data_IF_563276912294
#
_entry.id   IF_563276912294
#
_cell.length_a   1.000
_cell.length_b   1.000
_cell.length_c   1.000
_cell.angle_alpha   90.00
_cell.angle_beta   90.00
_cell.angle_gamma   90.00
#
_symmetry.space_group_name_H-M   'P 1'
#
loop_
_entity.id
_entity.type
_entity.pdbx_description
1 polymer ?
#
# COMPACT_ATOMS: atom_id res chain seq x y z
N UNK A 1 -4.66 21.18 -14.50
CA UNK A 1 -3.96 20.54 -13.32
C UNK A 1 -3.56 19.39 -13.27
N UNK A 2 -2.14 18.87 -13.17
CA UNK A 2 -1.93 17.69 -12.99
C UNK A 2 -0.80 17.42 -11.36
N UNK A 3 -1.39 15.49 -11.25
CA UNK A 3 -1.11 15.09 -10.45
C UNK A 3 -0.19 13.49 -10.67
N UNK A 4 0.68 13.36 -10.02
CA UNK A 4 1.63 12.07 -9.97
C UNK A 4 0.81 11.39 -8.88
N UNK A 5 -0.05 10.14 -9.25
CA UNK A 5 -0.44 9.55 -8.13
C UNK A 5 0.37 7.97 -7.97
N UNK A 6 0.69 7.98 -7.07
CA UNK A 6 1.80 6.18 -6.66
C UNK A 6 0.60 5.37 -5.57
N UNK A 7 0.48 4.30 -6.13
CA UNK A 7 0.35 2.98 -5.30
C UNK A 7 1.19 2.24 -5.25
N UNK A 8 1.89 2.44 -3.52
CA UNK A 8 2.71 1.32 -3.51
C UNK A 8 2.50 0.00 -2.90
N UNK A 9 2.08 -1.16 -3.65
CA UNK A 9 1.86 -2.59 -2.52
C UNK A 9 3.30 -3.20 -2.47
N UNK A 10 2.96 -4.64 -2.20
CA UNK A 10 4.14 -5.33 -2.11
C UNK A 10 4.43 -5.77 -3.01
N UNK A 11 4.02 -5.94 -4.10
CA UNK A 11 4.28 -6.83 -5.81
C UNK A 11 4.19 -5.41 -6.54
N UNK A 12 3.81 -4.64 -6.47
CA UNK A 12 3.81 -3.61 -7.84
C UNK A 12 3.84 -2.43 -7.21
N UNK A 13 4.45 -1.72 -7.72
CA UNK A 13 4.06 -0.23 -7.66
C UNK A 13 3.36 0.53 -9.05
N UNK A 14 2.15 1.20 -8.59
CA UNK A 14 0.89 1.84 -9.60
C UNK A 14 1.36 2.99 -9.84
N UNK A 15 1.76 3.70 -10.68
CA UNK A 15 2.05 5.23 -10.90
C UNK A 15 1.06 5.71 -12.29
N UNK A 16 0.56 7.24 -11.62
CA UNK A 16 -0.78 7.52 -12.42
C UNK A 16 -0.41 9.18 -12.66
N UNK A 17 0.24 9.34 -13.52
CA UNK A 17 0.16 11.09 -14.42
C UNK A 17 -1.43 11.67 -14.82
N UNK A 18 -1.62 12.10 -13.57
CA UNK A 18 -3.39 12.64 -14.41
C UNK A 18 -3.42 13.87 -14.61
N UNK A 19 -3.99 14.53 -15.03
CA UNK A 19 -4.16 15.52 -16.09
C UNK A 19 -5.51 16.11 -16.11
N UNK A 20 -5.92 17.16 -15.26
CA UNK A 20 -7.57 17.37 -14.71
C UNK A 20 -7.99 18.47 -16.37
N UNK A 21 -7.23 18.80 -17.30
CA UNK A 21 -7.58 18.84 -18.40
C UNK A 21 -7.94 17.61 -19.66
N UNK A 22 -7.93 16.78 -19.40
CA UNK A 22 -8.13 15.88 -20.44
C UNK A 22 -9.24 14.85 -19.83
N UNK A 23 -9.48 13.47 -20.51
CA UNK A 23 -10.23 12.24 -20.26
C UNK A 23 -9.21 11.91 -19.18
N UNK A 24 -9.88 11.11 -18.30
CA UNK A 24 -9.06 10.40 -17.16
C UNK A 24 -8.15 9.00 -17.83
N UNK A 25 -9.19 8.44 -18.47
CA UNK A 25 -8.78 7.33 -19.62
C UNK A 25 -7.28 7.37 -20.69
N UNK A 26 -6.99 9.22 -20.89
CA UNK A 26 -5.61 9.89 -21.03
C UNK A 26 -4.91 10.01 -20.34
N UNK A 27 -4.61 9.58 -19.01
CA UNK A 27 -3.57 9.61 -17.94
C UNK A 27 -2.48 8.58 -18.35
N UNK A 28 -1.55 8.92 -18.19
CA UNK A 28 -0.38 8.03 -18.37
C UNK A 28 0.15 7.40 -17.26
N UNK A 29 0.25 5.72 -17.82
CA UNK A 29 0.41 4.88 -16.58
C UNK A 29 1.55 4.08 -16.53
N UNK A 30 2.36 3.89 -14.90
CA UNK A 30 3.46 2.88 -15.09
C UNK A 30 2.96 1.67 -14.46
N UNK A 31 3.05 0.51 -14.37
CA UNK A 31 3.12 -0.69 -13.58
C UNK A 31 4.25 -1.21 -12.99
N UNK A 32 5.00 -0.78 -12.00
CA UNK A 32 6.51 -1.29 -11.95
C UNK A 32 6.73 -2.22 -10.86
N UNK A 33 7.57 -3.03 -10.68
CA UNK A 33 8.10 -3.77 -9.68
C UNK A 33 8.07 -3.29 -8.36
N UNK A 34 7.54 -3.26 -7.20
CA UNK A 34 7.26 -3.18 -5.89
C UNK A 34 9.20 -2.92 -5.18
N UNK A 35 9.35 -1.15 -4.94
CA UNK A 35 10.28 -1.20 -4.18
C UNK A 35 11.15 -2.44 -3.48
N UNK A 36 10.02 -2.94 -2.60
CA UNK A 36 10.42 -3.63 -1.42
C UNK A 36 11.16 -5.43 -2.48
N UNK A 37 10.73 -5.32 -3.82
CA UNK A 37 11.17 -6.41 -4.33
C UNK A 37 12.26 -6.16 -5.41
N UNK A 38 12.58 -4.65 -5.81
CA UNK A 38 13.89 -4.11 -6.35
C UNK A 38 14.52 -4.38 -5.37
N UNK A 39 14.90 -3.30 -4.35
CA UNK A 39 15.95 -3.75 -3.28
C UNK A 39 16.43 -5.03 -2.70
N UNK A 40 15.25 -6.03 -2.31
CA UNK A 40 15.33 -7.82 -2.35
C UNK A 40 16.08 -8.39 -3.61
N UNK A 41 16.34 -8.19 -4.64
CA UNK A 41 17.13 -8.43 -5.81
C UNK A 41 18.82 -7.64 -5.71
N UNK A 42 18.47 -6.59 -5.51
CA UNK A 42 19.62 -6.10 -5.06
C UNK A 42 20.72 -6.38 -4.00
N UNK A 43 19.96 -6.58 -2.91
CA UNK A 43 20.18 -7.55 -1.95
C UNK A 43 20.72 -9.15 -2.04
N UNK A 44 19.93 -9.68 -2.62
CA UNK A 44 20.24 -11.37 -3.20
C UNK A 44 21.40 -10.98 -4.08
N UNK A 45 21.38 -10.37 -4.97
CA UNK A 45 23.10 -9.75 -6.11
C UNK A 45 24.26 -9.75 -4.86
N UNK A 46 23.78 -8.63 -3.83
CA UNK A 46 25.59 -8.44 -2.97
C UNK A 46 25.52 -9.70 -2.52
N UNK A 47 24.67 -10.72 -2.01
CA UNK A 47 24.83 -12.26 -1.33
C UNK A 47 25.83 -12.84 -2.28
N UNK A 48 25.53 -13.39 -3.45
CA UNK A 48 25.90 -13.85 -4.85
C UNK A 48 27.02 -13.05 -5.13
N UNK A 49 27.40 -11.98 -4.65
CA UNK A 49 28.46 -11.45 -4.95
C UNK A 49 29.38 -10.97 -3.78
N UNK A 50 29.00 -11.81 -2.47
CA UNK A 50 29.92 -12.06 -0.70
C UNK A 50 30.35 -11.04 -0.61
N UNK A 51 29.18 -9.89 -1.05
CA UNK A 51 29.84 -8.37 -0.45
C UNK A 51 28.65 -7.68 0.85
N UNK A 52 29.44 -7.59 1.63
CA UNK A 52 28.34 -6.44 3.02
C UNK A 52 27.38 -5.64 2.57
N UNK A 53 26.22 -5.44 3.26
CA UNK A 53 25.33 -4.70 2.56
C UNK A 53 25.31 -3.26 3.59
N UNK A 54 25.02 -2.03 3.45
CA UNK A 54 24.98 -0.91 4.07
C UNK A 54 23.69 -0.22 3.59
N UNK A 55 22.64 -0.46 4.30
CA UNK A 55 21.63 -0.14 4.62
C UNK A 55 21.42 1.47 4.69
N UNK A 56 20.70 2.07 3.71
CA UNK A 56 20.65 3.66 4.28
C UNK A 56 19.26 4.24 3.53
N UNK A 57 18.83 5.34 3.89
CA UNK A 57 17.60 5.86 3.43
C UNK A 57 16.45 6.23 4.47
N UNK A 58 15.49 5.59 4.25
CA UNK A 58 14.19 5.79 5.41
C UNK A 58 13.90 4.54 5.34
N UNK A 59 12.43 4.54 6.36
CA UNK A 59 11.26 3.38 6.71
C UNK A 59 10.88 3.21 5.19
N UNK A 60 10.68 2.08 4.66
CA UNK A 60 9.58 1.58 4.20
C UNK A 60 8.95 0.60 3.89
N UNK A 61 8.36 -0.13 3.12
CA UNK A 61 8.01 -1.47 3.14
C UNK A 61 9.19 -2.73 3.47
N UNK A 62 8.88 -3.57 4.74
CA UNK A 62 9.70 -5.09 4.71
C UNK A 62 9.91 -6.17 4.07
N UNK A 63 8.18 -6.71 4.33
CA UNK A 63 7.80 -7.82 3.27
C UNK A 63 9.58 -8.44 2.64
N UNK A 64 9.68 -8.71 0.74
CA UNK A 64 10.59 -8.91 0.03
C UNK A 64 12.07 -8.23 1.06
N UNK A 65 12.04 -7.20 0.74
CA UNK A 65 13.48 -6.69 1.22
C UNK A 65 13.80 -7.13 2.42
N UNK A 66 13.33 -6.99 3.61
CA UNK A 66 13.45 -7.80 5.41
C UNK A 66 13.79 -9.21 4.93
N UNK A 67 12.78 -9.87 4.34
CA UNK A 67 13.00 -11.15 4.12
C UNK A 67 15.18 -11.24 3.37
N UNK A 68 15.36 -10.72 2.13
CA UNK A 68 16.71 -10.68 1.51
C UNK A 68 18.07 -10.82 2.77
N UNK A 69 17.43 -9.24 3.67
CA UNK A 69 18.33 -9.12 4.81
C UNK A 69 18.52 -10.52 5.21
N UNK A 70 17.36 -10.91 6.22
CA UNK A 70 17.28 -12.36 7.05
C UNK A 70 18.69 -13.57 6.48
N UNK A 71 18.13 -13.34 4.65
CA UNK A 71 19.04 -14.63 3.73
C UNK A 71 20.37 -14.50 3.96
N UNK A 72 20.40 -12.95 3.79
CA UNK A 72 21.96 -12.07 3.56
C UNK A 72 22.78 -12.02 4.78
N UNK A 73 22.23 -12.67 6.17
CA UNK A 73 23.04 -12.23 7.01
C UNK A 73 22.99 -14.37 7.44
N UNK A 74 22.19 -15.15 7.37
CA UNK A 74 22.01 -16.44 7.15
C UNK A 74 23.28 -16.53 6.51
N UNK A 75 23.65 -16.47 5.29
CA UNK A 75 25.11 -16.73 4.62
C UNK A 75 25.97 -16.22 4.94
N UNK A 76 26.18 -15.36 6.34
CA UNK A 76 27.25 -15.09 7.10
C UNK A 76 27.74 -13.64 6.27
N UNK A 77 26.88 -12.81 5.98
CA UNK A 77 27.73 -11.46 5.29
C UNK A 77 27.04 -10.36 6.44
N UNK A 78 28.19 -9.22 6.31
CA UNK A 78 27.85 -8.59 7.45
C UNK A 78 26.51 -7.42 7.01
N UNK A 79 25.90 -6.81 7.87
CA UNK A 79 24.70 -5.73 7.12
C UNK A 79 24.81 -4.86 8.31
N UNK A 80 25.41 -3.42 7.71
CA UNK A 80 25.06 -2.29 8.49
C UNK A 80 23.54 -1.41 8.07
N UNK A 81 23.44 -0.73 9.21
CA UNK A 81 22.00 -0.28 8.66
C UNK A 81 22.28 1.06 9.57
N UNK A 82 21.75 2.40 8.79
CA UNK A 82 21.40 3.28 9.64
C UNK A 82 20.21 3.21 10.02
N UNK A 83 19.71 3.83 11.40
CA UNK A 83 19.05 3.18 12.22
C UNK A 83 17.52 3.37 11.43
N UNK A 84 16.95 4.80 10.42
CA UNK A 84 15.81 4.84 9.68
C UNK A 84 15.36 3.40 8.56
N UNK A 85 16.71 3.06 7.95
CA UNK A 85 16.32 2.63 7.17
C UNK A 85 16.40 0.55 7.89
N UNK A 86 17.23 0.89 8.78
CA UNK A 86 17.09 -0.64 10.13
C UNK A 86 15.25 -0.88 10.44
N UNK A 87 14.88 0.07 10.72
CA UNK A 87 13.63 -0.34 10.88
C UNK A 87 12.21 -0.42 10.24
N UNK A 88 12.82 -0.51 8.74
CA UNK A 88 11.72 -1.74 7.73
C UNK A 88 12.08 -3.09 8.21
N UNK A 89 12.87 -3.37 9.09
CA UNK A 89 13.29 -4.86 9.05
C UNK A 89 12.35 -5.19 10.74
N UNK A 90 12.45 -4.16 11.39
CA UNK A 90 11.39 -4.41 12.81
C UNK A 90 11.50 -3.15 13.24
N UNK A 91 10.13 -2.79 13.87
CA UNK A 91 9.72 -1.77 14.77
C UNK A 91 10.76 -1.74 15.98
N UNK A 92 11.61 -2.57 16.63
CA UNK A 92 12.18 -2.70 17.83
C UNK A 92 13.94 -2.80 17.28
N UNK A 93 14.76 -1.70 17.80
CA UNK A 93 16.43 -1.98 17.34
C UNK A 93 17.12 -2.36 18.49
N UNK A 94 16.93 -3.04 19.64
CA UNK A 94 16.72 -4.24 20.09
C UNK A 94 16.76 -5.36 19.64
N UNK A 95 15.89 -6.30 18.90
CA UNK A 95 15.58 -7.35 17.70
C UNK A 95 16.69 -6.83 16.51
N UNK A 96 16.25 -6.04 16.01
CA UNK A 96 16.84 -5.62 15.08
C UNK A 96 18.60 -5.79 15.31
N UNK A 97 19.26 -5.53 15.96
CA UNK A 97 20.70 -5.66 16.30
C UNK A 97 20.80 -6.87 17.00
N UNK A 98 19.82 -8.04 17.25
CA UNK A 98 19.85 -9.51 18.07
C UNK A 98 19.47 -10.32 16.62
N UNK A 99 19.16 -9.65 15.33
CA UNK A 99 19.06 -10.20 14.46
C UNK A 99 21.01 -10.18 13.53
N UNK A 100 21.94 -9.69 13.96
CA UNK A 100 22.71 -9.58 13.72
C UNK A 100 23.30 -8.52 12.88
N UNK A 101 22.08 -6.96 12.65
CA UNK A 101 22.31 -6.15 12.10
C UNK A 101 23.20 -5.04 12.81
N UNK A 102 24.10 -4.86 12.34
CA UNK A 102 25.28 -3.38 13.03
C UNK A 102 24.62 -2.19 12.93
N UNK A 103 23.76 -1.18 13.62
CA UNK A 103 23.25 -0.10 13.67
C UNK A 103 24.31 0.66 13.56
N UNK A 104 24.39 1.86 12.50
CA UNK A 104 25.47 2.59 12.60
C UNK A 104 24.85 4.50 12.16
N UNK A 105 25.72 5.15 12.15
CA UNK A 105 25.44 6.56 12.40
C UNK A 105 25.40 6.85 10.48
N UNK A 106 24.32 8.31 9.83
CA UNK A 106 24.43 8.61 8.78
C UNK A 106 26.00 9.02 8.83
N UNK A 107 27.07 9.29 8.89
CA UNK A 107 28.87 9.80 8.58
C UNK A 107 29.20 8.04 8.61
N UNK A 108 28.77 6.97 9.59
CA UNK A 108 29.55 6.00 9.65
C UNK A 108 29.10 5.38 8.18
N UNK A 109 27.94 5.50 7.93
CA UNK A 109 27.48 5.07 7.40
C UNK A 109 28.31 5.36 5.10
N UNK A 110 28.24 6.87 5.89
CA UNK A 110 28.71 7.28 4.43
C UNK A 110 30.69 6.80 4.15
N UNK A 111 31.17 6.80 5.31
CA UNK A 111 32.50 5.88 5.46
C UNK A 111 32.93 4.78 4.87
N UNK A 112 31.55 4.24 5.38
CA UNK A 112 31.78 2.96 4.70
C UNK A 112 31.55 2.26 3.56
N UNK A 113 31.10 3.29 2.21
CA UNK A 113 30.74 3.77 1.37
C UNK A 113 31.66 4.43 0.54
N UNK A 114 32.59 5.30 1.32
CA UNK A 114 33.28 6.29 -0.06
C UNK A 114 34.79 4.92 -0.36
N UNK A 115 35.52 6.14 -0.73
CA UNK A 115 35.96 5.37 -2.09
C UNK A 115 37.37 4.79 -1.68
N UNK A 116 37.73 3.51 -1.68
CA UNK A 116 38.96 2.82 -1.54
C UNK A 116 38.80 1.02 -1.77
N UNK A 117 39.40 0.20 -1.22
CA UNK A 117 39.29 -1.29 -1.60
C UNK A 117 38.12 -1.85 -0.07
N UNK A 118 37.91 -1.09 0.88
CA UNK A 118 36.46 -1.27 1.45
C UNK A 118 35.02 -0.16 0.67
N UNK A 119 35.61 -0.08 -0.42
CA UNK A 119 34.10 0.10 -1.29
C UNK A 119 33.76 -1.22 -2.49
N UNK A 120 35.19 -1.76 -2.42
CA UNK A 120 35.12 -3.24 -3.47
C UNK A 120 33.71 -4.25 -2.45
N UNK A 121 34.08 -4.42 -1.11
CA UNK A 121 33.32 -5.18 -0.73
C UNK A 121 31.89 -4.93 0.20
N UNK A 122 31.83 -3.60 -0.32
CA UNK A 122 30.33 -3.44 0.16
C UNK A 122 29.32 -2.69 -0.25
N UNK A 123 28.19 -2.84 -0.44
CA UNK A 123 27.28 -1.79 -1.28
C UNK A 123 26.49 -1.58 -1.12
N UNK A 124 25.84 0.27 -1.10
CA UNK A 124 24.92 1.12 -0.83
C UNK A 124 23.28 0.67 -0.82
N UNK A 125 22.61 0.13 -0.61
CA UNK A 125 21.32 0.10 -0.88
C UNK A 125 20.47 1.17 0.06
N UNK A 126 19.84 2.17 -0.78
CA UNK A 126 18.78 2.90 -0.44
C UNK A 126 17.62 2.45 -0.03
N UNK A 127 17.00 2.66 1.32
CA UNK A 127 15.79 2.32 1.35
C UNK A 127 14.85 3.15 1.09
N UNK A 128 13.62 3.21 0.74
CA UNK A 128 12.63 4.12 0.29
C UNK A 128 11.64 3.33 -0.58
N UNK A 129 10.35 4.07 -0.32
CA UNK A 129 9.29 3.16 -1.34
C UNK A 129 9.32 3.76 -2.72
N UNK A 130 8.91 5.82 -2.51
CA UNK A 130 8.25 6.20 -3.44
C UNK A 130 9.54 7.14 -3.40
N UNK A 131 10.30 7.04 -5.16
CA UNK A 131 11.34 7.21 -5.47
C UNK A 131 11.06 8.38 -6.65
N UNK A 132 11.08 9.67 -7.07
CA UNK A 132 10.13 10.62 -7.57
C UNK A 132 11.56 10.45 -8.46
N UNK A 133 13.13 10.71 -8.75
CA UNK A 133 13.96 10.86 -9.33
C UNK A 133 13.59 9.57 -10.20
N UNK A 134 13.67 8.30 -10.04
CA UNK A 134 13.36 7.02 -11.59
C UNK A 134 12.17 7.56 -11.78
N UNK A 135 10.87 8.18 -11.51
CA UNK A 135 9.53 8.17 -12.18
C UNK A 135 9.88 9.97 -13.11
N UNK A 136 10.76 10.52 -13.04
CA UNK A 136 11.05 11.68 -13.37
C UNK A 136 11.79 11.14 -14.67
N UNK A 137 13.14 10.26 -14.33
CA UNK A 137 13.69 9.94 -15.55
C UNK A 137 12.87 8.95 -16.52
N UNK A 138 11.78 7.93 -15.99
CA UNK A 138 11.15 7.43 -16.61
C UNK A 138 10.36 8.09 -17.69
N UNK A 139 9.79 9.45 -17.25
CA UNK A 139 8.55 10.35 -17.49
C UNK A 139 9.82 11.30 -18.61
N UNK A 140 10.78 11.69 -18.38
CA UNK A 140 11.94 12.52 -19.37
C UNK A 140 12.35 11.54 -20.91
N UNK A 141 11.90 10.46 -20.43
CA UNK A 141 12.39 9.57 -21.89
C UNK A 141 10.55 9.74 -22.90
N UNK A 142 9.96 10.51 -22.89
CA UNK A 142 9.14 10.69 -23.68
C UNK A 142 8.85 12.53 -23.51
N UNK A 143 9.85 13.05 -23.14
CA UNK A 143 9.47 14.30 -22.84
C UNK A 143 8.33 14.90 -22.04
N UNK A 144 7.98 13.69 -21.54
CA UNK A 144 7.42 14.50 -20.16
C UNK A 144 7.88 14.74 -18.53
N UNK A 145 7.56 16.36 -18.39
CA UNK A 145 7.82 16.53 -17.20
C UNK A 145 6.95 16.05 -15.80
N UNK A 146 7.48 16.26 -14.99
CA UNK A 146 7.10 15.91 -13.11
C UNK A 146 5.80 17.12 -13.05
N UNK A 147 4.85 16.83 -12.45
CA UNK A 147 4.06 17.69 -11.78
C UNK A 147 4.68 18.66 -10.82
N UNK A 148 3.69 19.57 -10.37
CA UNK A 148 3.44 20.06 -9.06
C UNK A 148 2.78 19.68 -7.79
N UNK A 149 1.74 18.79 -8.13
CA UNK A 149 1.03 17.86 -7.27
C UNK A 149 1.12 16.27 -6.73
N UNK A 150 1.22 15.51 -5.78
CA UNK A 150 1.41 14.05 -5.88
C UNK A 150 -0.02 13.73 -4.80
N UNK A 151 0.02 12.20 -5.00
CA UNK A 151 -0.56 11.59 -4.20
C UNK A 151 0.16 10.43 -4.19
N UNK A 152 0.48 9.83 -2.84
CA UNK A 152 1.56 8.28 -2.55
C UNK A 152 0.27 7.58 -1.52
N UNK A 153 0.13 6.31 -2.01
CA UNK A 153 0.02 5.47 -1.24
C UNK A 153 1.01 4.47 -0.67
N UNK A 154 1.02 4.14 0.74
CA UNK A 154 1.93 3.31 1.43
C UNK A 154 1.07 2.08 2.00
N UNK A 155 1.01 1.11 2.44
CA UNK A 155 0.25 0.16 3.25
C UNK A 155 1.19 0.59 5.07
N UNK A 156 0.58 1.21 5.51
CA UNK A 156 1.18 1.28 6.97
C UNK A 156 0.26 0.30 8.16
N UNK A 157 0.93 -0.25 8.58
CA UNK A 157 0.25 -1.14 10.30
C UNK A 157 0.44 -0.31 11.31
N UNK A 158 0.78 0.59 11.24
CA UNK A 158 1.28 1.59 12.60
C UNK A 158 2.26 1.26 13.16
N UNK A 159 3.27 2.25 14.15
CA UNK A 159 4.37 1.47 14.57
C UNK A 159 3.75 0.74 16.03
N UNK A 160 3.97 0.02 16.60
CA UNK A 160 3.68 -1.14 17.62
C UNK A 160 4.57 -1.81 18.29
N UNK A 161 5.81 -1.19 18.75
CA UNK A 161 6.70 -1.84 19.48
C UNK A 161 6.94 -3.12 20.41
N UNK A 162 5.48 -2.17 21.34
CA UNK A 162 5.30 -3.03 22.44
C UNK A 162 3.87 -3.99 22.05
N UNK A 163 3.29 -4.53 21.03
CA UNK A 163 2.15 -5.06 20.56
C UNK A 163 2.67 -5.73 18.91
N UNK A 164 1.50 -6.56 18.85
CA UNK A 164 1.52 -6.86 17.38
C UNK A 164 0.40 -5.74 16.39
N UNK A 165 1.79 -5.62 15.46
CA UNK A 165 1.20 -4.68 14.36
C UNK A 165 -0.30 -4.86 13.46
N UNK A 166 -0.59 -6.67 13.85
CA UNK A 166 -1.68 -7.20 13.12
C UNK A 166 -3.08 -6.33 14.20
N UNK A 167 -3.07 -6.40 15.13
CA UNK A 167 -3.75 -5.84 16.12
C UNK A 167 -4.09 -4.73 16.52
N UNK A 168 -2.36 -3.79 16.25
CA UNK A 168 -2.54 -1.90 16.02
C UNK A 168 -3.70 -1.70 14.88
N UNK A 169 -2.90 -2.26 13.89
CA UNK A 169 -3.56 -1.85 12.26
C UNK A 169 -5.56 -2.10 12.16
N UNK A 170 -5.47 -2.97 12.76
CA UNK A 170 -6.90 -3.10 13.32
C UNK A 170 -7.88 -2.31 14.20
N UNK A 171 -7.12 -1.61 14.91
CA UNK A 171 -7.39 -0.66 16.16
C UNK A 171 -7.40 1.08 15.52
N UNK A 172 -6.55 1.24 14.40
CA UNK A 172 -6.08 2.58 13.59
C UNK A 172 -7.60 2.11 12.19
N UNK A 173 -7.81 0.90 12.06
CA UNK A 173 -9.15 0.87 11.14
C UNK A 173 -10.63 1.28 12.06
N UNK A 174 -11.09 0.88 13.52
CA UNK A 174 -12.08 1.16 14.15
C UNK A 174 -11.93 2.50 14.36
N UNK A 175 -11.21 2.94 14.68
CA UNK A 175 -10.67 4.66 14.51
C UNK A 175 -11.38 5.47 13.86
N UNK A 176 -11.16 5.07 12.25
CA UNK A 176 -10.92 5.92 10.98
C UNK A 176 -12.89 5.37 10.57
N UNK A 177 -13.03 4.26 11.00
CA UNK A 177 -14.92 3.95 10.32
C UNK A 177 -15.25 4.36 12.13
N UNK A 178 -15.11 4.69 13.29
CA UNK A 178 -15.86 5.39 14.22
C UNK A 178 -15.98 6.80 13.95
N UNK A 179 -14.86 7.20 13.21
CA UNK A 179 -15.20 8.77 12.96
C UNK A 179 -16.10 8.57 11.32
N UNK A 180 -16.54 7.77 11.26
CA UNK A 180 -17.63 8.14 9.99
C UNK A 180 -17.04 7.70 8.83
N UNK A 181 -15.80 6.82 8.80
CA UNK A 181 -15.20 5.90 7.54
C UNK A 181 -15.31 6.21 6.26
N UNK A 182 -15.44 8.27 6.05
CA UNK A 182 -15.53 8.45 5.13
C UNK A 182 -13.91 8.68 4.40
N UNK A 183 -14.03 8.78 3.06
CA UNK A 183 -12.97 9.34 2.35
C UNK A 183 -12.27 10.29 3.16
N UNK A 184 -12.10 11.13 3.31
CA UNK A 184 -11.49 12.23 4.60
C UNK A 184 -11.00 11.76 5.44
N UNK A 185 -11.29 10.57 5.70
CA UNK A 185 -10.47 9.97 7.22
C UNK A 185 -9.40 9.23 6.80
N UNK A 186 -9.39 8.59 6.16
CA UNK A 186 -8.16 7.51 5.32
C UNK A 186 -7.22 8.48 4.39
N UNK A 187 -7.50 10.03 4.00
CA UNK A 187 -6.35 10.89 3.51
C UNK A 187 -5.72 11.84 4.15
N UNK A 188 -4.54 12.17 4.51
CA UNK A 188 -3.77 12.89 5.35
C UNK A 188 -3.02 14.18 4.52
N UNK A 189 -2.73 14.94 4.34
CA UNK A 189 -1.98 15.92 4.35
C UNK A 189 -0.18 15.59 5.32
N UNK A 190 0.71 15.94 4.66
CA UNK A 190 2.01 15.20 5.13
C UNK A 190 1.44 15.93 6.92
N UNK A 191 1.14 16.75 7.20
CA UNK A 191 0.72 17.16 8.73
C UNK A 191 0.07 16.95 9.63
N UNK A 192 -1.04 16.13 8.77
CA UNK A 192 -2.46 15.53 9.42
C UNK A 192 -1.98 13.94 9.52
N UNK A 193 -0.21 13.39 8.98
CA UNK A 193 -0.83 12.07 8.91
C UNK A 193 -0.56 11.24 10.57
N UNK A 194 -0.83 10.60 11.21
CA UNK A 194 -0.72 10.21 12.45
C UNK A 194 0.33 9.72 12.81
N UNK A 195 0.84 9.77 13.88
CA UNK A 195 2.37 9.42 14.57
C UNK A 195 2.66 7.92 14.73
N UNK A 196 1.32 7.35 14.73
CA UNK A 196 1.65 6.44 14.14
C UNK A 196 1.89 5.72 13.01
N UNK A 197 1.62 6.15 11.98
CA UNK A 197 1.94 5.68 10.61
C UNK A 197 3.33 6.16 10.53
N UNK A 198 4.60 5.60 10.33
CA UNK A 198 5.98 5.40 10.77
C UNK A 198 6.21 5.65 9.15
N UNK A 199 6.00 4.71 8.37
CA UNK A 199 6.21 4.56 7.32
C UNK A 199 6.10 5.46 6.29
N UNK A 200 4.68 5.83 6.58
CA UNK A 200 3.32 7.20 5.70
C UNK A 200 4.58 8.24 5.98
N UNK A 201 4.77 8.77 7.17
CA UNK A 201 5.24 10.03 7.78
C UNK A 201 7.11 9.99 6.90
N UNK A 202 7.26 8.70 7.04
CA UNK A 202 8.99 8.67 6.14
C UNK A 202 8.97 9.07 4.25
N UNK A 203 7.88 8.35 3.92
CA UNK A 203 7.47 8.79 2.41
C UNK A 203 7.03 10.53 2.20
N UNK A 204 6.75 10.91 3.59
CA UNK A 204 6.19 12.56 3.22
C UNK A 204 7.13 13.28 2.91
N UNK A 205 8.43 12.51 4.28
CA UNK A 205 9.51 13.73 4.52
C UNK A 205 9.98 13.17 3.12
N UNK A 206 10.34 12.09 2.43
CA UNK A 206 10.94 11.87 1.66
C UNK A 206 11.20 12.60 0.28
N UNK A 207 9.54 12.98 0.15
CA UNK A 207 8.79 13.63 -1.30
C UNK A 207 9.06 14.85 -0.63
N UNK A 208 9.01 15.58 0.24
CA UNK A 208 9.23 17.09 0.91
C UNK A 208 10.66 17.59 0.46
N UNK A 209 11.70 16.43 0.76
CA UNK A 209 12.69 16.43 0.57
C UNK A 209 13.20 16.47 -0.86
N UNK A 210 12.62 15.83 -1.74
CA UNK A 210 13.46 15.35 -2.71
C UNK A 210 12.65 17.07 -3.62
N UNK A 211 11.41 17.03 -3.31
CA UNK A 211 11.14 18.27 -4.08
C UNK A 211 11.43 20.05 -3.78
N UNK A 212 12.02 19.91 -2.49
CA UNK A 212 12.47 21.24 -2.17
C UNK A 212 11.71 21.86 -2.23
N UNK A 213 10.44 22.09 -1.97
CA UNK A 213 9.21 22.75 -1.74
C UNK A 213 8.22 21.92 -0.03
N UNK A 214 8.38 22.67 0.65
CA UNK A 214 7.82 22.51 1.80
C UNK A 214 6.13 22.71 1.83
N UNK A 215 5.52 23.34 1.02
CA UNK A 215 3.95 24.27 0.51
C UNK A 215 3.97 23.07 -0.73
N UNK A 216 4.34 22.22 -0.96
CA UNK A 216 3.70 21.71 -2.46
C UNK A 216 2.64 20.67 -1.44
N UNK A 217 1.57 20.65 -2.74
CA UNK A 217 0.23 19.74 -2.16
C UNK A 217 0.95 18.24 -2.52
N UNK A 218 0.09 17.76 -1.67
CA UNK A 218 0.44 16.85 -1.46
C UNK A 218 -0.52 15.99 -0.23
N UNK A 219 -1.22 14.47 -0.79
CA UNK A 219 -1.68 13.71 0.02
C UNK A 219 -1.70 11.99 0.11
N UNK A 220 -1.37 11.66 1.12
CA UNK A 220 -1.16 10.25 1.44
C UNK A 220 -2.21 9.42 2.20
N UNK A 221 -1.69 7.93 1.64
CA UNK A 221 -3.53 6.79 1.97
C UNK A 221 -2.40 5.69 2.86
N UNK A 222 -3.40 4.97 3.31
CA UNK A 222 -2.90 3.52 3.16
C UNK A 222 -3.43 3.06 1.70
N UNK A 223 -2.66 1.96 1.23
CA UNK A 223 -2.96 1.24 -0.26
C UNK A 223 -4.32 0.61 -0.01
N UNK A 224 -5.13 -0.39 1.36
CA UNK A 224 -6.00 -1.03 1.32
C UNK A 224 -7.29 -0.08 0.92
N UNK A 225 -7.15 0.92 1.59
CA UNK A 225 -8.11 2.15 1.40
C UNK A 225 -8.44 2.74 0.46
N UNK A 226 -7.24 3.19 -0.31
CA UNK A 226 -6.92 3.63 -1.33
C UNK A 226 -7.40 3.16 -2.88
N UNK A 227 -7.28 1.73 -3.03
CA UNK A 227 -7.63 0.61 -3.52
C UNK A 227 -8.93 0.50 -3.21
N UNK A 228 -9.94 0.52 -1.88
CA UNK A 228 -11.56 0.62 -1.89
C UNK A 228 -12.02 1.60 -2.56
N UNK A 229 -11.86 2.92 -2.07
CA UNK A 229 -12.30 4.21 -2.54
C UNK A 229 -11.79 4.10 -4.38
N UNK A 230 -11.18 3.66 -4.85
CA UNK A 230 -10.98 3.81 -5.92
C UNK A 230 -11.45 2.79 -7.03
N UNK A 231 -11.68 1.79 -6.49
CA UNK A 231 -12.55 1.05 -7.02
C UNK A 231 -14.41 1.39 -7.33
N UNK A 232 -14.87 1.96 -6.58
CA UNK A 232 -15.93 2.39 -6.45
C UNK A 232 -15.98 3.69 -7.34
N UNK A 233 -14.74 4.45 -8.12
CA UNK A 233 -14.87 5.35 -9.43
C UNK A 233 -15.38 4.17 -10.40
N UNK A 234 -15.33 2.89 -10.08
CA UNK A 234 -16.11 2.42 -11.28
C UNK A 234 -17.60 2.66 -11.57
N UNK A 235 -17.80 2.90 -12.58
CA UNK A 235 -19.96 2.86 -12.89
C UNK A 235 -20.46 1.64 -12.45
N UNK A 236 -20.01 0.43 -12.19
CA UNK A 236 -20.55 -0.88 -12.00
C UNK A 236 -20.59 -0.55 -10.27
N UNK A 237 -20.49 -0.09 -9.64
CA UNK A 237 -19.87 0.41 -8.33
C UNK A 237 -21.40 0.31 -7.32
N UNK A 238 -22.62 -0.24 -7.48
CA UNK A 238 -23.72 0.44 -6.40
C UNK A 238 -23.80 -0.19 -5.30
N UNK A 239 -23.93 1.10 -4.66
CA UNK A 239 -23.76 1.04 -3.45
C UNK A 239 -25.34 0.40 -2.83
N UNK A 240 -25.30 -0.50 -1.49
CA UNK A 240 -24.68 -1.14 -0.37
C UNK A 240 -23.57 -1.76 -1.17
N UNK A 241 -22.13 -1.92 -1.28
CA UNK A 241 -21.32 -3.32 -2.29
C UNK A 241 -20.53 -3.43 -0.94
N UNK A 242 -20.14 -4.58 -1.90
CA UNK A 242 -18.76 -4.98 -0.84
C UNK A 242 -17.68 -4.52 -2.28
N UNK A 243 -16.46 -4.48 -1.39
CA UNK A 243 -15.33 -3.96 -2.48
C UNK A 243 -14.23 -4.83 -1.93
N UNK A 244 -13.48 -5.37 -2.56
CA UNK A 244 -12.20 -6.78 -2.14
C UNK A 244 -11.61 -6.06 -3.55
N UNK A 245 -9.88 -6.00 -2.35
CA UNK A 245 -8.79 -5.67 -3.03
C UNK A 245 -8.20 -7.26 -2.80
N UNK A 246 -7.92 -7.38 -3.61
CA UNK A 246 -7.03 -9.31 -3.61
C UNK A 246 -5.56 -8.97 -4.19
N UNK A 247 -4.85 -8.11 -3.22
CA UNK A 247 -3.54 -7.48 -2.89
C UNK A 247 -2.59 -8.81 -3.23
N UNK A 248 -1.22 -8.60 -3.94
CA UNK A 248 -0.31 -9.23 -3.56
C UNK A 248 0.15 -9.96 -2.01
N UNK A 249 0.12 -8.97 -0.93
CA UNK A 249 0.57 -9.14 0.12
C UNK A 249 -0.66 -9.46 0.94
N UNK A 250 -1.84 -8.85 1.18
CA UNK A 250 -2.71 -8.87 1.83
C UNK A 250 -4.24 -8.49 0.62
N UNK A 251 -5.08 -9.22 1.42
CA UNK A 251 -6.44 -9.01 0.53
C UNK A 251 -7.41 -8.29 1.50
N UNK A 252 -8.49 -7.03 1.01
CA UNK A 252 -8.60 -6.51 2.27
C UNK A 252 -10.22 -6.62 1.66
N UNK A 253 -11.60 -6.83 2.37
CA UNK A 253 -12.54 -6.39 1.87
C UNK A 253 -13.81 -5.38 2.84
N UNK A 254 -13.90 -4.65 2.58
CA UNK A 254 -14.83 -3.90 2.66
C UNK A 254 -16.55 -3.40 2.64
N UNK A 255 -17.09 -3.35 3.39
CA UNK A 255 -18.38 -2.88 3.15
C UNK A 255 -18.69 -1.72 3.14
N UNK A 256 -19.51 -1.20 1.97
CA UNK A 256 -19.50 0.35 1.67
C UNK A 256 -20.63 0.79 1.84
N UNK A 257 -21.02 1.70 2.26
CA UNK A 257 -22.48 2.18 2.47
C UNK A 257 -22.48 3.87 2.45
N UNK A 258 -23.32 4.77 1.47
CA UNK A 258 -23.32 5.83 1.57
C UNK A 258 -21.67 6.69 1.26
N UNK A 259 -21.02 6.06 0.74
CA UNK A 259 -19.31 6.39 0.16
C UNK A 259 -18.68 6.65 1.91
N UNK A 260 -19.22 5.58 2.86
CA UNK A 260 -18.53 5.09 3.83
C UNK A 260 -17.89 3.88 4.02
N UNK A 261 -17.11 3.43 4.39
CA UNK A 261 -16.56 1.78 4.98
C UNK A 261 -17.34 1.62 5.96
N UNK A 262 -18.24 0.96 5.99
CA UNK A 262 -18.88 0.40 7.70
C UNK A 262 -18.37 -0.85 8.04
N UNK A 263 -17.68 -1.67 7.32
CA UNK A 263 -17.07 -3.10 8.00
C UNK A 263 -16.17 -2.98 7.07
N UNK A 264 -14.71 -3.87 7.85
CA UNK A 264 -13.97 -4.46 6.66
C UNK A 264 -13.29 -5.86 7.42
N UNK A 265 -12.43 -6.50 6.47
CA UNK A 265 -11.59 -7.05 7.24
C UNK A 265 -10.12 -7.18 6.40
N UNK A 266 -9.04 -7.94 6.86
CA UNK A 266 -7.99 -7.96 6.06
C UNK A 266 -7.41 -9.53 6.54
N UNK A 267 -6.52 -10.45 5.08
CA UNK A 267 -5.96 -10.89 5.37
C UNK A 267 -4.80 -11.16 4.69
N UNK A 268 -3.50 -12.15 5.10
CA UNK A 268 -2.26 -11.89 4.55
C UNK A 268 -2.75 -13.54 3.14
N UNK A 269 -2.81 -12.16 1.61
CA UNK A 269 -2.97 -13.31 0.83
C UNK A 269 -2.66 -14.35 0.15
N UNK A 270 -1.70 -14.66 0.84
CA UNK A 270 -0.60 -16.16 0.82
C UNK A 270 -1.89 -17.04 1.82
N UNK A 271 -2.35 -16.53 2.24
CA UNK A 271 -3.43 -17.50 3.50
C UNK A 271 -4.42 -17.30 3.21
N UNK A 272 -5.43 -16.70 2.17
CA UNK A 272 -6.71 -16.96 1.59
C UNK A 272 -6.91 -18.01 0.10
N UNK A 273 -7.98 -18.02 -0.02
CA UNK A 273 -7.92 -19.37 -0.81
C UNK A 273 -9.69 -19.09 -0.90
N UNK A 274 -10.24 -19.45 -2.43
CA UNK A 274 -11.64 -18.77 -3.58
C UNK A 274 -12.56 -19.03 -2.36
N UNK A 275 -12.62 -20.57 -1.54
CA UNK A 275 -13.95 -20.56 -0.72
C UNK A 275 -14.13 -19.93 0.51
N UNK A 276 -13.48 -19.59 1.36
CA UNK A 276 -12.74 -18.51 2.28
C UNK A 276 -12.93 -17.33 2.27
N UNK A 277 -12.77 -16.71 0.59
CA UNK A 277 -12.90 -15.66 0.20
C UNK A 277 -14.55 -15.22 0.28
N UNK A 278 -15.54 -15.96 -0.22
CA UNK A 278 -16.54 -16.40 -0.60
C UNK A 278 -17.44 -16.20 0.61
N UNK A 279 -16.67 -16.73 1.56
CA UNK A 279 -17.59 -16.98 2.74
C UNK A 279 -17.16 -15.69 3.77
N UNK A 280 -16.04 -15.25 3.59
CA UNK A 280 -15.71 -13.87 4.21
C UNK A 280 -16.80 -12.75 3.15
N UNK A 281 -16.75 -12.81 2.29
CA UNK A 281 -17.47 -11.52 1.79
C UNK A 281 -19.06 -11.66 2.20
N UNK A 282 -20.11 -12.92 2.65
CA UNK A 282 -21.37 -12.95 2.88
C UNK A 282 -21.09 -12.73 4.28
N UNK A 283 -20.44 -13.25 5.28
CA UNK A 283 -20.24 -12.91 6.47
C UNK A 283 -19.84 -11.52 6.92
N UNK A 284 -18.82 -10.76 6.10
CA UNK A 284 -19.16 -9.39 6.37
C UNK A 284 -20.30 -8.56 6.33
N UNK A 285 -20.70 -8.78 4.85
CA UNK A 285 -22.12 -8.22 4.89
C UNK A 285 -23.45 -8.61 5.89
N UNK A 286 -23.17 -9.72 6.58
CA UNK A 286 -23.91 -9.97 6.99
C UNK A 286 -23.89 -9.70 8.92
N UNK A 287 -22.76 -8.87 8.85
CA UNK A 287 -22.52 -8.71 10.42
C UNK A 287 -21.72 -9.60 10.92
N UNK A 288 -21.73 -11.26 10.66
CA UNK A 288 -21.05 -12.36 11.34
C UNK A 288 -19.60 -12.60 11.38
N UNK A 289 -19.02 -11.78 10.61
CA UNK A 289 -17.47 -12.11 10.25
C UNK A 289 -16.95 -11.35 11.94
N UNK A 290 -16.32 -12.19 12.58
CA UNK A 290 -15.84 -11.84 13.92
C UNK A 290 -14.18 -11.50 13.84
N UNK A 291 -13.57 -10.90 14.44
CA UNK A 291 -12.09 -10.50 14.64
C UNK A 291 -11.22 -11.53 15.32
N UNK A 292 -11.48 -12.81 15.94
CA UNK A 292 -10.74 -13.54 16.42
C UNK A 292 -10.64 -14.64 14.89
N UNK A 293 -11.89 -14.94 14.35
CA UNK A 293 -11.50 -15.61 12.98
C UNK A 293 -10.89 -15.42 12.20
N UNK A 294 -11.03 -14.00 11.48
CA UNK A 294 -9.97 -14.00 10.69
C UNK A 294 -8.35 -13.79 11.28
N UNK A 295 -8.30 -13.54 12.38
CA UNK A 295 -7.03 -13.46 13.59
C UNK A 295 -6.07 -14.50 13.74
N UNK A 296 -6.73 -15.61 14.21
CA UNK A 296 -6.46 -17.34 14.03
C UNK A 296 -6.36 -17.63 13.23
N UNK A 297 -6.80 -17.59 12.14
CA UNK A 297 -6.78 -18.27 10.92
C UNK A 297 -5.53 -17.67 9.72
N UNK A 298 -4.71 -16.63 10.49
CA UNK A 298 -3.56 -16.19 10.22
C UNK A 298 -3.73 -14.34 9.54
N UNK A 299 -4.76 -13.91 9.53
CA UNK A 299 -5.28 -12.33 9.50
C UNK A 299 -4.72 -11.27 9.81
N UNK A 300 -5.52 -10.39 9.86
CA UNK A 300 -5.36 -9.04 10.81
C UNK A 300 -6.15 -8.98 11.62
N UNK A 301 -7.40 -9.33 10.92
CA UNK A 301 -9.17 -8.99 11.69
C UNK A 301 -10.11 -8.42 10.61
N UNK A 302 -11.58 -8.59 11.60
CA UNK A 302 -12.58 -7.79 10.82
C UNK A 302 -12.78 -6.82 12.25
N UNK A 303 -13.39 -6.08 11.42
CA UNK A 303 -14.19 -4.54 12.11
C UNK A 303 -15.16 -4.01 11.44
N UNK A 304 -16.77 -4.54 12.22
CA UNK A 304 -18.10 -4.09 12.20
C UNK A 304 -19.09 -3.20 12.51
N UNK A 305 -18.91 -2.05 12.11
CA UNK A 305 -19.59 -1.36 12.74
C UNK A 305 -20.85 -1.16 12.49
N UNK A 306 -21.57 -1.23 11.38
CA UNK A 306 -22.54 -1.19 10.82
C UNK A 306 -22.46 -2.25 9.62
N UNK A 307 -23.75 -3.61 9.28
CA UNK A 307 -23.71 -4.55 8.21
C UNK A 307 -25.24 -4.12 7.94
N UNK A 308 -25.54 -3.99 6.64
CA UNK A 308 -26.57 -4.18 5.92
C UNK A 308 -27.62 -5.80 5.37
N UNK A 309 -27.20 -6.70 5.80
CA UNK A 309 -27.33 -7.98 5.52
C UNK A 309 -26.81 -7.97 3.98
N UNK A 310 -26.30 -9.41 3.77
CA UNK A 310 -25.51 -10.15 1.89
C UNK A 310 -26.64 -9.72 0.91
N UNK A 311 -28.25 -9.81 1.41
CA UNK A 311 -29.36 -9.28 0.68
C UNK A 311 -29.28 -8.36 0.01
N UNK A 312 -29.24 -7.30 0.60
CA UNK A 312 -28.95 -6.06 0.51
C UNK A 312 -28.01 -5.04 -0.44
N UNK A 313 -26.84 -6.27 -0.60
CA UNK A 313 -25.89 -5.60 -1.56
C UNK A 313 -25.75 -5.69 -2.95
N UNK A 314 -25.56 -4.99 -3.37
CA UNK A 314 -26.28 -4.45 -4.28
C UNK A 314 -25.19 -5.08 -5.79
N UNK A 315 -23.79 -4.54 -5.20
CA UNK A 315 -22.26 -4.88 -6.22
C UNK A 315 -21.63 -5.34 -5.36
N UNK A 316 -20.14 -6.51 -6.14
CA UNK A 316 -19.42 -7.24 -5.30
C UNK A 316 -18.44 -6.82 -6.21
N UNK A 317 -17.62 -6.17 -5.76
CA UNK A 317 -16.59 -4.86 -6.45
C UNK A 317 -14.69 -6.00 -6.34
N UNK A 318 -14.18 -6.63 -7.10
CA UNK A 318 -13.37 -6.89 -7.16
C UNK A 318 -11.89 -6.46 -7.93
N UNK A 319 -11.07 -5.78 -7.04
CA UNK A 319 -9.96 -5.64 -7.65
C UNK A 319 -8.52 -6.43 -7.18
N UNK A 320 -7.50 -5.57 -7.54
CA UNK A 320 -6.00 -6.33 -7.21
C UNK A 320 -5.61 -7.31 -8.18
N UNK A 321 -4.20 -7.52 -7.78
CA UNK A 321 -3.19 -8.19 -9.25
C UNK A 321 -3.81 -10.04 -8.68
N UNK A 322 -4.36 -10.09 -7.67
CA UNK A 322 -4.65 -11.97 -7.87
C UNK A 322 -5.97 -12.37 -7.42
N UNK A 323 -6.77 -11.27 -8.25
CA UNK A 323 -8.15 -11.52 -8.63
C UNK A 323 -8.31 -12.86 -9.59
N UNK A 324 -7.93 -13.57 -9.94
CA UNK A 324 -7.90 -14.73 -10.82
C UNK A 324 -8.50 -15.61 -9.28
N UNK A 325 -8.35 -15.55 -8.57
CA UNK A 325 -8.94 -16.33 -6.95
C UNK A 325 -10.44 -16.28 -6.72
N UNK A 326 -10.90 -15.38 -7.64
CA UNK A 326 -12.82 -15.82 -8.34
C UNK A 326 -12.64 -15.34 -10.01
N UNK A 327 -12.01 -14.68 -10.69
CA UNK A 327 -12.34 -14.95 -11.63
C UNK A 327 -12.48 -15.99 -12.50
N UNK A 328 -11.28 -17.05 -12.35
CA UNK A 328 -11.45 -18.28 -12.67
C UNK A 328 -12.03 -19.37 -12.15
N UNK A 329 -13.05 -18.90 -11.47
CA UNK A 329 -13.98 -20.15 -11.14
C UNK A 329 -15.06 -20.61 -11.93
N UNK A 330 -15.14 -21.47 -11.99
CA UNK A 330 -16.79 -22.46 -12.68
C UNK A 330 -17.94 -21.53 -12.57
N UNK A 331 -18.97 -21.97 -12.63
CA UNK A 331 -20.20 -21.24 -12.02
C UNK A 331 -20.90 -22.36 -11.16
N UNK A 332 -19.70 -23.45 -11.02
CA UNK A 332 -20.30 -24.95 -9.73
C UNK A 332 -19.61 -24.14 -8.40
N UNK A 333 -18.71 -23.48 -8.88
CA UNK A 333 -17.43 -23.03 -7.61
C UNK A 333 -18.13 -21.82 -7.12
N UNK A 334 -18.32 -20.72 -7.85
CA UNK A 334 -19.39 -19.38 -7.14
C UNK A 334 -20.26 -19.59 -6.94
N UNK A 335 -20.54 -19.20 -5.68
CA UNK A 335 -21.93 -19.18 -4.73
C UNK A 335 -22.65 -18.58 -6.16
N UNK A 336 -23.80 -18.68 -6.55
CA UNK A 336 -24.95 -18.12 -7.20
C UNK A 336 -25.48 -16.60 -6.40
N UNK A 337 -25.14 -16.56 -5.01
CA UNK A 337 -25.62 -15.17 -4.40
C UNK A 337 -24.29 -14.34 -4.73
N UNK A 338 -23.29 -14.58 -4.93
CA UNK A 338 -22.15 -14.11 -4.99
C UNK A 338 -21.70 -13.45 -6.54
N UNK A 339 -23.01 -14.49 -7.74
CA UNK A 339 -22.20 -14.59 -9.15
C UNK A 339 -23.07 -13.91 -9.42
N UNK A 340 -23.63 -13.23 -9.47
CA UNK A 340 -25.35 -12.34 -9.66
C UNK A 340 -24.93 -10.56 -9.30
N UNK A 341 -23.87 -10.67 -8.55
CA UNK A 341 -23.24 -9.44 -8.13
C UNK A 341 -21.68 -9.28 -8.37
N UNK A 342 -21.20 -10.05 -8.81
CA UNK A 342 -19.79 -9.88 -8.48
C UNK A 342 -19.54 -8.89 -10.63
N UNK A 343 -18.68 -7.58 -9.62
CA UNK A 343 -18.02 -7.04 -10.66
C UNK A 343 -16.57 -7.24 -10.68
N UNK A 344 -15.69 -6.97 -11.96
CA UNK A 344 -14.25 -7.05 -11.59
C UNK A 344 -13.84 -5.53 -11.86
N UNK A 345 -13.68 -4.89 -11.23
CA UNK A 345 -13.48 -3.10 -10.69
C UNK A 345 -12.46 -2.88 -12.29
N UNK A 346 -12.98 -1.79 -13.00
CA UNK A 346 -11.47 -1.60 -13.67
C UNK A 346 -12.03 0.26 -13.80
N UNK A 347 -11.57 1.08 -13.24
CA UNK A 347 -12.16 2.42 -13.07
C UNK A 347 -11.44 3.62 -14.31
N UNK A 348 -11.82 3.24 -15.11
CA UNK A 348 -11.24 4.09 -16.62
C UNK A 348 -10.68 3.14 -17.15
N UNK A 349 -10.89 1.97 -16.96
CA UNK A 349 -10.53 1.55 -18.10
C UNK A 349 -8.91 0.16 -16.91
N UNK A 350 -8.69 0.19 -15.96
CA UNK A 350 -7.81 -0.24 -15.54
C UNK A 350 -7.60 -0.81 -14.29
N UNK A 351 -7.93 -1.50 -13.64
CA UNK A 351 -7.89 -2.48 -12.54
C UNK A 351 -6.61 -2.41 -11.56
N UNK A 352 -5.55 -2.31 -12.28
CA UNK A 352 -3.96 -2.07 -11.72
C UNK A 352 -3.79 -1.03 -11.04
N UNK A 353 -5.06 0.57 -11.52
CA UNK A 353 -4.81 1.39 -11.13
C UNK A 353 -6.16 1.91 -9.94
N UNK A 354 -6.32 1.35 -9.49
CA UNK A 354 -7.54 1.51 -8.59
C UNK A 354 -7.17 1.85 -7.35
N UNK A 355 -5.92 1.65 -6.65
CA UNK A 355 -5.27 2.68 -5.80
C UNK A 355 -5.02 4.15 -6.00
N UNK A 356 -4.52 4.13 -7.32
CA UNK A 356 -4.49 5.36 -7.74
C UNK A 356 -5.82 6.63 -8.36
N UNK A 357 -6.40 6.08 -8.47
CA UNK A 357 -7.89 6.69 -8.78
C UNK A 357 -8.57 6.98 -7.49
N UNK A 358 -8.25 6.12 -6.28
CA UNK A 358 -8.74 6.50 -4.57
C UNK A 358 -7.84 7.62 -4.37
N UNK A 359 -6.46 7.62 -3.93
CA UNK A 359 -5.51 8.49 -4.39
C UNK A 359 -6.02 9.91 -4.95
N UNK A 360 -6.20 9.89 -6.25
CA UNK A 360 -6.67 11.24 -7.11
C UNK A 360 -8.37 11.47 -5.95
N UNK A 361 -9.39 11.07 -5.91
CA UNK A 361 -10.37 10.75 -5.15
C UNK A 361 -10.11 11.31 -3.52
N UNK A 362 -8.99 11.51 -3.02
CA UNK A 362 -8.62 11.99 -1.81
C UNK A 362 -7.87 13.31 -1.82
N UNK A 363 -7.06 13.36 -3.39
CA UNK A 363 -6.44 14.42 -3.37
C UNK A 363 -7.33 15.48 -3.83
N UNK A 364 -8.48 15.23 -3.67
CA UNK A 364 -9.90 16.66 -4.36
C UNK A 364 -10.51 16.64 -3.33
N UNK A 365 -10.80 15.94 -2.37
CA UNK A 365 -11.28 15.98 -0.95
C UNK A 365 -10.11 16.72 -0.12
N UNK A 366 -9.22 16.89 -0.34
CA UNK A 366 -7.94 17.25 0.27
C UNK A 366 -7.99 19.13 0.22
N UNK A 367 -7.28 18.80 -1.57
CA UNK A 367 -7.55 19.92 -2.54
C UNK A 367 -8.53 20.32 -3.43
N UNK A 368 -10.08 21.01 -2.98
CA UNK A 368 -10.67 21.21 -4.06
C UNK A 368 -10.70 21.63 -5.37
N UNK A 369 -10.20 21.55 -6.47
CA UNK A 369 -9.90 22.71 -7.37
C UNK A 369 -10.12 22.39 -8.64
N UNK A 370 -11.19 21.50 -8.90
CA UNK A 370 -12.09 20.90 -10.28
C UNK A 370 -13.58 20.47 -10.09
N UNK A 371 -14.42 20.61 -11.06
CA UNK A 371 -15.53 19.61 -10.67
C UNK A 371 -15.54 18.50 -10.82
N UNK A 372 -14.52 18.13 -10.53
CA UNK A 372 -14.55 16.25 -11.02
C UNK A 372 -14.94 15.68 -9.73
N UNK A 373 -16.00 15.10 -9.85
CA UNK A 373 -15.99 13.86 -9.13
C UNK A 373 -15.72 12.20 -9.42
N UNK A 374 -14.66 11.78 -8.43
CA UNK A 374 -14.29 10.55 -8.79
C UNK A 374 -15.53 9.43 -8.64
N UNK A 375 -15.83 9.92 -7.39
CA UNK A 375 -16.55 8.63 -6.48
C UNK A 375 -17.97 8.61 -6.65
N UNK A 376 -19.12 7.81 -7.52
CA UNK A 376 -20.66 8.44 -7.56
C UNK A 376 -21.49 8.46 -6.01
N UNK A 377 -22.11 9.36 -5.77
CA UNK A 377 -23.32 9.68 -4.68
C UNK A 377 -24.24 8.58 -4.98
#
# INVERSE_FOLDING_TARGET
MRILAADIGTGTQDILLFDSEKEPENSLLMVMPAPTRIIAERIKKATRERKAIVLTGNIMGGGPSAFAVRTHLKAGFPVYATEKAALTIHDSIEKIKAFGIQIVSEEEAKQLTCEGKAKKDKVNIVMQDFNPKSVSSALSAFDVSMPENYAVAVQDHGNAPEKSNRVYRFELFREFIDRGGKLKNFVFTPEEIPEAFTRMKAQADSLLKSVGNPEIRSVFMDTGPAAIFGALTDPAALQPSIVVNIGNGHTLGALVLENRITALFEHHSSSMNPEKLQDYIIKLADGSLDFDEVFEDGGHGAYIKEAVGFEQVRSIMVTGPKRQMLEKLSESELRKEISNKLHFAAPFGSMMLSGCFGLLAGFFEKYPGSSIKFINH
#
